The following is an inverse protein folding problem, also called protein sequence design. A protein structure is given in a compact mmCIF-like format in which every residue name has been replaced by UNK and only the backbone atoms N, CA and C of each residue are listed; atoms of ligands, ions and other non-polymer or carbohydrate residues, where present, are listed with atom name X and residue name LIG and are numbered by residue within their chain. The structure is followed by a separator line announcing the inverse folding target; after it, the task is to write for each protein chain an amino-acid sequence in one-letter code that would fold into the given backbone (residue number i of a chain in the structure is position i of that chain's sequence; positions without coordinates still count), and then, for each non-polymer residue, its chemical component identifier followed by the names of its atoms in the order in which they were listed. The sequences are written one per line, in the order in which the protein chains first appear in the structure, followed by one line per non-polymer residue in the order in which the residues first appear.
data_IF_886448717582
#
_entry.id   IF_886448717582
#
_cell.length_a   1.000
_cell.length_b   1.000
_cell.length_c   1.000
_cell.angle_alpha   90.00
_cell.angle_beta   90.00
_cell.angle_gamma   90.00
#
_symmetry.space_group_name_H-M   'P 1'
#
loop_
_entity.id
_entity.type
_entity.pdbx_description
1 polymer ?
#
# COMPACT_ATOMS: atom_id res chain seq x y z
N UNK A 1 46.93 -9.83 2.45
CA UNK A 1 45.26 -10.06 1.37
C UNK A 1 44.83 -9.41 2.20
N UNK A 2 43.76 -8.41 2.09
CA UNK A 2 42.90 -8.21 2.63
C UNK A 2 41.69 -9.01 2.40
N UNK A 3 40.86 -9.67 2.70
CA UNK A 3 39.96 -10.04 2.43
C UNK A 3 39.01 -9.08 2.22
N UNK A 4 37.90 -9.04 1.28
CA UNK A 4 36.40 -8.01 1.57
C UNK A 4 36.10 -8.07 2.41
N UNK A 5 35.05 -7.02 3.07
CA UNK A 5 34.06 -7.59 3.62
C UNK A 5 32.86 -8.77 3.56
N UNK A 6 32.48 -9.02 4.03
CA UNK A 6 31.16 -9.83 3.81
C UNK A 6 30.13 -8.67 3.62
N UNK A 7 29.36 -9.48 2.14
CA UNK A 7 28.33 -8.15 2.25
C UNK A 7 27.52 -8.48 3.03
N UNK A 8 26.80 -7.31 3.70
CA UNK A 8 25.46 -7.26 4.28
C UNK A 8 24.49 -8.36 3.77
N UNK A 9 23.34 -9.14 4.50
CA UNK A 9 22.25 -9.70 4.38
C UNK A 9 21.06 -8.69 3.42
N UNK A 10 20.84 -9.46 3.32
CA UNK A 10 19.53 -8.64 2.45
C UNK A 10 18.40 -9.10 2.19
N UNK A 11 17.00 -8.27 2.86
CA UNK A 11 15.82 -8.65 2.83
C UNK A 11 15.05 -9.03 1.51
N UNK A 12 14.88 -9.81 1.33
CA UNK A 12 14.00 -10.07 -0.13
C UNK A 12 12.42 -11.11 0.44
N UNK A 13 11.34 -10.88 -0.32
CA UNK A 13 10.49 -11.46 -0.89
C UNK A 13 10.74 -12.94 -0.02
N UNK A 14 10.09 -13.74 0.28
CA UNK A 14 9.06 -14.87 0.35
C UNK A 14 8.05 -14.99 -1.01
N UNK A 15 8.50 -16.57 -1.41
CA UNK A 15 7.68 -16.93 -2.62
C UNK A 15 5.77 -16.31 -2.88
N UNK A 16 5.34 -16.39 -1.48
CA UNK A 16 3.68 -16.73 -1.34
C UNK A 16 3.77 -15.03 -1.01
N UNK A 17 4.66 -14.12 -0.52
CA UNK A 17 4.34 -12.97 -0.42
C UNK A 17 4.45 -12.37 -1.50
N UNK A 18 4.94 -12.58 -2.76
CA UNK A 18 5.11 -11.91 -3.99
C UNK A 18 3.45 -12.62 -4.23
N UNK A 19 3.13 -13.10 -4.59
CA UNK A 19 1.96 -14.00 -5.56
C UNK A 19 1.00 -13.22 -4.40
N UNK A 20 1.24 -13.37 -3.26
CA UNK A 20 0.02 -12.13 -2.32
C UNK A 20 0.20 -10.89 -2.61
N UNK A 21 1.31 -10.58 -2.99
CA UNK A 21 1.66 -8.94 -3.36
C UNK A 21 0.97 -8.70 -4.57
N UNK A 22 1.14 -9.50 -5.54
CA UNK A 22 0.17 -9.30 -7.07
C UNK A 22 -1.30 -9.62 -6.85
N UNK A 23 -1.67 -10.70 -6.37
CA UNK A 23 -3.04 -11.18 -6.55
C UNK A 23 -4.51 -9.80 -5.65
N UNK A 24 -3.38 -9.22 -4.26
CA UNK A 24 -3.71 -8.30 -3.89
C UNK A 24 -4.20 -7.02 -5.24
N UNK A 25 -2.83 -6.37 -5.18
CA UNK A 25 -2.70 -5.68 -6.57
C UNK A 25 -3.87 -5.52 -7.72
N UNK A 26 -3.92 -7.18 -8.41
CA UNK A 26 -4.78 -7.02 -9.10
C UNK A 26 -6.52 -7.17 -8.77
N UNK A 27 -6.80 -7.85 -7.53
CA UNK A 27 -7.76 -7.28 -7.22
C UNK A 27 -8.25 -6.08 -6.63
N UNK A 28 -7.86 -5.37 -6.22
CA UNK A 28 -8.23 -4.11 -5.52
C UNK A 28 -7.83 -3.04 -7.40
N UNK A 29 -6.97 -3.58 -8.03
CA UNK A 29 -7.25 -2.48 -9.83
C UNK A 29 -8.53 -2.99 -10.39
N UNK A 30 -9.05 -4.42 -10.59
CA UNK A 30 -10.16 -5.22 -10.93
C UNK A 30 -11.31 -4.44 -10.16
N UNK A 31 -11.62 -4.12 -9.26
CA UNK A 31 -12.49 -3.92 -8.31
C UNK A 31 -12.79 -2.24 -8.60
N UNK A 32 -11.58 -1.43 -8.67
CA UNK A 32 -11.77 -0.10 -8.68
C UNK A 32 -12.49 0.36 -10.13
N UNK A 33 -12.06 -0.65 -11.03
CA UNK A 33 -12.01 -0.53 -12.84
C UNK A 33 -14.04 -0.92 -12.59
N UNK A 34 -14.41 -2.13 -11.81
CA UNK A 34 -15.51 -2.34 -12.35
C UNK A 34 -16.47 -1.67 -11.43
N UNK A 35 -15.65 -0.94 -10.19
CA UNK A 35 -16.53 0.02 -9.77
C UNK A 35 -17.25 1.14 -10.55
N UNK A 36 -16.23 1.86 -11.60
CA UNK A 36 -16.71 2.84 -11.84
C UNK A 36 -17.56 2.17 -13.73
N UNK A 37 -17.22 1.45 -14.24
CA UNK A 37 -18.04 -0.04 -15.33
C UNK A 37 -19.36 -0.08 -15.12
N UNK A 38 -19.46 -0.88 -13.50
CA UNK A 38 -20.69 -1.22 -12.98
C UNK A 38 -21.62 -0.23 -11.96
N UNK A 39 -21.06 1.15 -11.84
CA UNK A 39 -21.51 2.06 -11.37
C UNK A 39 -21.81 2.13 -9.74
N UNK A 40 -20.86 0.79 -9.11
CA UNK A 40 -20.78 0.62 -7.72
C UNK A 40 -20.63 1.53 -7.31
N UNK A 41 -20.02 2.62 -7.24
CA UNK A 41 -19.28 3.69 -6.21
C UNK A 41 -20.86 4.69 -5.53
N UNK A 42 -21.55 4.61 -6.64
CA UNK A 42 -23.02 5.38 -6.52
C UNK A 42 -23.74 4.43 -5.51
N UNK A 43 -24.11 3.35 -5.96
CA UNK A 43 -24.76 2.21 -5.82
C UNK A 43 -24.67 2.10 -3.92
N UNK A 44 -23.81 1.66 -3.87
CA UNK A 44 -23.13 0.92 -2.23
C UNK A 44 -22.32 2.35 -1.73
N UNK A 45 -22.96 2.83 -0.60
CA UNK A 45 -22.21 3.71 0.40
C UNK A 45 -20.58 3.54 0.78
N UNK A 46 -20.95 2.06 1.11
CA UNK A 46 -19.63 1.33 1.93
C UNK A 46 -18.54 1.41 0.83
N UNK A 47 -19.03 0.83 -0.49
CA UNK A 47 -18.11 0.80 -1.21
C UNK A 47 -16.32 1.60 -1.61
N UNK A 48 -16.58 2.64 -1.81
CA UNK A 48 -15.85 3.62 -1.57
C UNK A 48 -14.21 3.56 -0.53
N UNK A 49 -15.32 3.50 0.82
CA UNK A 49 -14.33 3.16 1.56
C UNK A 49 -13.69 2.03 1.79
N UNK A 50 -13.85 0.79 1.40
CA UNK A 50 -13.50 -0.16 1.27
C UNK A 50 -12.39 -0.72 0.16
N UNK A 51 -12.42 0.53 -0.69
CA UNK A 51 -11.37 0.00 -1.89
C UNK A 51 -10.30 0.83 -1.54
N UNK A 52 -10.43 2.40 -0.60
CA UNK A 52 -9.50 3.23 -0.42
C UNK A 52 -8.89 2.44 0.79
N UNK A 53 -9.30 1.85 1.54
CA UNK A 53 -8.36 1.12 3.08
C UNK A 53 -7.63 -0.34 2.57
N UNK A 54 -8.81 -0.85 0.89
CA UNK A 54 -8.30 -2.43 0.45
C UNK A 54 -6.75 -1.78 -0.15
N UNK A 55 -6.79 -0.59 -1.35
CA UNK A 55 -5.74 -0.20 -2.48
C UNK A 55 -4.80 0.07 -2.06
N UNK A 56 -5.06 0.86 -0.76
CA UNK A 56 -4.08 1.31 0.39
C UNK A 56 -2.86 0.26 0.81
N UNK A 57 -3.54 -0.56 1.25
CA UNK A 57 -2.89 -1.85 1.75
C UNK A 57 -2.66 -2.54 0.69
N UNK A 58 -2.59 -2.72 -0.39
CA UNK A 58 -2.15 -3.50 -1.24
C UNK A 58 -0.70 -2.76 -1.95
N UNK A 59 -1.38 -1.66 -2.12
CA UNK A 59 0.05 -0.76 -2.53
C UNK A 59 1.15 -0.93 -1.38
N UNK A 60 0.52 -0.50 -0.37
CA UNK A 60 1.79 -0.01 0.79
C UNK A 60 2.59 -1.89 1.16
N UNK A 61 1.70 -2.99 0.87
CA UNK A 61 2.51 -4.00 0.95
C UNK A 61 3.12 -4.49 -0.12
N UNK A 62 2.78 -3.75 -1.44
CA UNK A 62 3.51 -4.46 -2.63
C UNK A 62 4.74 -3.42 -2.37
N UNK A 63 4.70 -2.31 -1.75
CA UNK A 63 5.94 -1.29 -2.24
C UNK A 63 7.21 -2.03 -0.83
N UNK A 64 6.73 -2.63 0.31
CA UNK A 64 7.03 -3.13 1.65
C UNK A 64 8.03 -4.42 1.06
N UNK A 65 7.26 -5.26 0.00
CA UNK A 65 8.25 -6.50 -0.24
C UNK A 65 9.15 -5.72 -1.75
N UNK A 66 8.84 -5.03 -2.56
CA UNK A 66 9.59 -5.12 -3.68
C UNK A 66 10.77 -3.76 -3.84
N UNK A 67 10.46 -2.63 -3.09
CA UNK A 67 11.34 -1.39 -2.67
C UNK A 67 11.76 -1.29 -1.76
N UNK A 68 10.93 -1.24 -0.57
CA UNK A 68 11.82 -0.79 1.06
C UNK A 68 12.38 -2.02 1.53
N UNK A 69 12.06 -3.16 1.54
CA UNK A 69 12.54 -4.56 2.21
C UNK A 69 14.02 -4.31 1.50
N UNK A 70 14.37 -4.07 0.40
CA UNK A 70 15.89 -3.82 0.09
C UNK A 70 16.87 -2.70 0.54
N UNK A 71 15.98 -1.72 0.78
CA UNK A 71 16.57 -0.90 1.54
C UNK A 71 17.00 -0.27 2.81
N UNK A 72 15.80 -1.79 3.23
CA UNK A 72 15.83 -1.86 5.24
C UNK A 72 16.70 -2.64 5.06
N UNK A 73 17.87 -1.92 6.59
CA UNK A 73 18.90 -3.09 7.32
C UNK A 73 18.35 -4.31 7.42
N UNK A 74 18.44 -5.54 7.93
CA UNK A 74 18.69 -6.57 7.60
C UNK A 74 17.85 -6.59 9.35
N UNK A 75 18.20 -5.95 10.84
CA UNK A 75 17.87 -5.95 11.74
C UNK A 75 16.54 -4.96 11.85
N UNK A 76 16.52 -4.32 11.23
CA UNK A 76 15.06 -3.37 10.94
C UNK A 76 13.82 -3.78 10.54
N UNK A 77 14.21 -4.74 9.49
CA UNK A 77 12.88 -5.25 8.27
C UNK A 77 11.86 -6.05 9.51
N UNK A 78 11.92 -6.04 10.41
CA UNK A 78 10.47 -6.86 11.39
C UNK A 78 10.69 -5.88 12.85
N UNK A 79 11.08 -4.75 12.60
CA UNK A 79 10.90 -3.65 13.97
C UNK A 79 9.75 -2.84 14.13
N UNK A 80 8.78 -1.87 14.60
CA UNK A 80 8.01 -1.21 14.57
C UNK A 80 8.93 0.36 13.86
N UNK A 81 9.61 0.76 13.65
CA UNK A 81 9.87 1.81 13.35
C UNK A 81 9.86 1.01 11.50
N UNK A 82 10.51 0.25 11.37
CA UNK A 82 10.26 -0.07 9.83
C UNK A 82 8.57 -0.51 9.47
N UNK A 83 7.93 -0.48 10.26
CA UNK A 83 6.49 -1.19 9.79
C UNK A 83 5.44 0.76 9.65
N UNK A 84 6.35 1.20 10.88
CA UNK A 84 5.77 3.05 11.19
C UNK A 84 6.41 3.74 9.90
N UNK A 85 7.28 3.43 9.24
CA UNK A 85 8.05 3.97 8.15
C UNK A 85 7.17 3.65 7.03
N UNK A 86 7.10 2.56 6.75
CA UNK A 86 6.40 2.07 5.70
C UNK A 86 4.67 2.46 5.30
N UNK A 87 4.32 2.59 6.89
CA UNK A 87 2.98 3.07 6.38
C UNK A 87 2.97 4.64 6.63
N UNK A 88 4.03 5.38 6.67
CA UNK A 88 3.82 6.79 6.40
C UNK A 88 3.98 6.78 5.11
N UNK A 89 4.81 5.87 4.36
CA UNK A 89 4.42 5.75 2.80
C UNK A 89 3.00 5.83 1.98
N UNK A 90 2.26 4.55 3.09
CA UNK A 90 1.25 4.63 2.47
C UNK A 90 0.45 5.45 2.31
N UNK A 91 -0.33 6.24 3.46
CA UNK A 91 -0.72 7.19 4.26
C UNK A 91 -0.44 7.99 3.32
N UNK A 92 1.15 8.84 3.28
CA UNK A 92 1.43 9.95 2.00
C UNK A 92 0.58 9.36 0.67
N UNK A 93 0.50 8.10 -0.02
CA UNK A 93 -0.46 7.71 -1.10
C UNK A 93 -1.68 8.10 -1.03
N UNK A 94 -2.11 7.99 0.18
CA UNK A 94 -4.07 8.06 0.25
C UNK A 94 -4.35 9.15 0.28
N UNK A 95 -3.27 9.98 0.85
CA UNK A 95 -3.37 11.90 0.74
C UNK A 95 -3.31 11.94 -0.43
N UNK A 96 -2.55 11.66 -1.36
CA UNK A 96 -2.30 11.91 -2.54
C UNK A 96 -3.55 11.85 -3.48
N UNK A 97 -4.06 10.26 -2.98
CA UNK A 97 -5.42 9.86 -3.83
C UNK A 97 -6.42 10.80 -3.97
N UNK A 98 -6.45 11.50 -2.70
CA UNK A 98 -7.66 12.82 -1.94
C UNK A 98 -7.44 13.52 -2.80
N UNK A 99 -5.56 13.98 -3.03
CA UNK A 99 -5.71 15.48 -3.53
C UNK A 99 -6.07 15.03 -5.22
N UNK A 100 -5.63 13.82 -5.91
CA UNK A 100 -5.66 13.92 -7.06
C UNK A 100 -7.70 13.41 -7.34
N UNK A 101 -8.62 13.28 -6.72
CA UNK A 101 -9.97 12.81 -6.57
C UNK A 101 -10.61 14.02 -6.26
N UNK A 102 -9.97 15.09 -5.78
CA UNK A 102 -10.07 16.63 -5.14
C UNK A 102 -10.20 17.51 -6.67
N UNK A 103 -9.18 17.42 -7.39
CA UNK A 103 -8.65 17.75 -8.55
C UNK A 103 -9.36 17.48 -9.39
N UNK A 104 -10.18 15.83 -9.17
CA UNK A 104 -10.59 15.58 -10.92
C UNK A 104 -11.67 16.17 -10.66
N UNK A 105 -12.59 16.82 -9.26
CA UNK A 105 -13.86 17.69 -9.45
C UNK A 105 -13.52 19.01 -10.09
N UNK A 106 -12.60 19.42 -10.39
CA UNK A 106 -12.28 20.45 -10.67
C UNK A 106 -12.30 20.67 -12.35
N UNK A 107 -11.81 19.60 -12.59
CA UNK A 107 -11.78 19.09 -14.18
C UNK A 107 -13.06 18.60 -14.62
N UNK A 108 -13.48 17.34 -14.11
CA UNK A 108 -14.80 16.48 -14.79
C UNK A 108 -15.69 17.08 -14.15
N UNK A 109 -17.07 16.73 -14.86
CA UNK A 109 -17.68 16.88 -14.88
C UNK A 109 -18.91 15.79 -13.45
N UNK A 110 -17.72 15.70 -12.83
CA UNK A 110 -18.01 14.01 -11.91
C UNK A 110 -18.40 14.80 -10.38
N UNK A 111 -18.56 14.14 -9.37
CA UNK A 111 -18.97 14.33 -8.14
C UNK A 111 -17.93 13.31 -6.99
N UNK A 112 -16.74 12.85 -7.43
CA UNK A 112 -15.82 12.31 -6.93
C UNK A 112 -16.03 11.97 -5.39
N UNK A 113 -15.37 13.05 -4.79
CA UNK A 113 -15.63 13.92 -3.09
C UNK A 113 -17.24 14.54 -3.15
N UNK A 114 -17.80 13.34 -1.65
CA UNK A 114 -19.60 13.51 -1.56
C UNK A 114 -19.23 14.26 -0.48
N UNK A 115 -18.68 15.47 -0.48
CA UNK A 115 -18.32 16.35 0.54
C UNK A 115 -17.20 15.84 1.66
N UNK A 116 -17.05 17.26 2.48
CA UNK A 116 -16.05 17.17 3.53
C UNK A 116 -15.47 15.41 4.41
N UNK A 117 -16.93 15.00 4.85
CA UNK A 117 -16.88 14.06 5.36
C UNK A 117 -16.74 12.42 4.88
N UNK A 118 -16.48 12.93 3.29
CA UNK A 118 -15.94 11.29 2.49
C UNK A 118 -14.72 11.16 2.56
N UNK A 119 -13.63 12.37 2.01
CA UNK A 119 -12.47 12.42 2.27
C UNK A 119 -11.88 11.95 3.68
N UNK A 120 -12.68 12.58 4.34
CA UNK A 120 -11.89 12.71 6.20
C UNK A 120 -11.99 11.14 6.59
N UNK A 121 -13.40 10.37 6.15
CA UNK A 121 -12.97 8.77 6.40
C UNK A 121 -12.37 8.24 5.14
N UNK A 122 -12.15 8.75 4.25
CA UNK A 122 -11.65 8.35 2.88
C UNK A 122 -9.66 7.86 3.41
N UNK A 123 -9.25 9.06 4.03
CA UNK A 123 -7.93 8.92 5.12
C UNK A 123 -7.94 8.84 5.64
N UNK A 124 -8.74 8.31 6.64
CA UNK A 124 -9.03 6.90 7.98
C UNK A 124 -8.64 5.87 7.45
N UNK A 125 -9.58 5.38 5.90
CA UNK A 125 -9.54 3.78 5.41
C UNK A 125 -7.88 3.94 5.02
N UNK A 126 -7.61 4.76 4.35
CA UNK A 126 -5.99 4.63 4.19
C UNK A 126 -5.11 4.40 4.90
N UNK A 127 -4.91 5.33 5.70
CA UNK A 127 -4.62 5.27 6.84
C UNK A 127 -4.56 3.47 7.37
N UNK A 128 -5.49 3.07 7.75
CA UNK A 128 -5.62 1.92 8.45
C UNK A 128 -5.07 0.74 7.30
N UNK A 129 -5.92 0.88 6.44
CA UNK A 129 -5.05 -0.06 5.06
C UNK A 129 -3.82 0.55 4.84
N UNK A 130 -2.78 1.36 4.98
CA UNK A 130 -1.48 1.33 5.12
C UNK A 130 -0.56 0.91 6.31
N UNK A 131 -1.54 0.81 7.29
CA UNK A 131 -0.92 0.45 8.41
C UNK A 131 -0.97 -1.23 8.65
N UNK A 132 -1.89 -1.85 8.27
CA UNK A 132 -1.84 -3.49 7.89
C UNK A 132 -1.39 -3.67 6.67
N UNK A 133 -0.68 -2.87 5.97
CA UNK A 133 -0.01 -3.50 4.58
C UNK A 133 1.34 -3.46 4.95
N UNK A 134 1.58 -2.70 5.77
CA UNK A 134 2.66 -3.01 6.11
C UNK A 134 2.98 -3.54 7.25
N UNK A 135 2.28 -3.91 8.38
CA UNK A 135 2.05 -4.94 8.95
C UNK A 135 2.23 -6.26 8.53
N UNK A 136 1.36 -6.31 7.72
CA UNK A 136 1.35 -7.70 6.92
C UNK A 136 2.84 -8.37 6.28
N UNK A 137 3.67 -7.03 5.30
CA UNK A 137 4.80 -7.16 4.41
C UNK A 137 5.67 -7.33 5.43
N UNK A 138 5.96 -7.73 6.52
CA UNK A 138 6.63 -8.14 7.53
C UNK A 138 7.29 -9.70 7.69
N UNK A 139 6.07 -10.26 8.10
CA UNK A 139 6.50 -11.92 8.42
C UNK A 139 6.67 -12.82 6.74
N UNK A 140 6.53 -11.35 5.54
CA UNK A 140 6.57 -12.08 4.28
C UNK A 140 7.93 -12.04 3.68
N UNK A 141 8.88 -11.07 4.15
CA UNK A 141 10.38 -10.99 4.59
C UNK A 141 11.15 -11.89 4.77
N UNK A 142 12.29 -12.43 4.38
CA UNK A 142 13.14 -13.46 4.56
C UNK A 142 15.06 -12.73 4.45
N UNK A 143 15.54 -13.19 5.45
CA UNK A 143 16.80 -12.84 5.17
C UNK A 143 17.37 -13.79 3.90
N UNK A 144 18.21 -13.24 2.92
CA UNK A 144 19.31 -14.21 1.92
C UNK A 144 20.54 -13.65 2.69
N UNK A 145 21.58 -14.82 2.64
CA UNK A 145 22.71 -14.92 2.82
C UNK A 145 23.80 -14.32 1.76
N UNK A 146 24.63 -13.32 1.91
CA UNK A 146 25.28 -12.84 1.00
C UNK A 146 25.88 -13.98 0.29
N UNK A 147 26.05 -13.77 -1.30
CA UNK A 147 26.67 -14.64 -1.67
C UNK A 147 28.47 -14.44 -2.15
#
# INVERSE_FOLDING_TARGET
MTSLPAADPVLEPTAWGRALAWALAAVMLVANLAGYALDLYQRFWWFDRVLHGGTILAITFWLGLFFCARRLHPSYGRDLVAVLLLACVGIAIGALWEVAEWGADLVLPGDVIKGKHDTIIDLIMDTAGALAGAALAMPCLRRRPAA
#
